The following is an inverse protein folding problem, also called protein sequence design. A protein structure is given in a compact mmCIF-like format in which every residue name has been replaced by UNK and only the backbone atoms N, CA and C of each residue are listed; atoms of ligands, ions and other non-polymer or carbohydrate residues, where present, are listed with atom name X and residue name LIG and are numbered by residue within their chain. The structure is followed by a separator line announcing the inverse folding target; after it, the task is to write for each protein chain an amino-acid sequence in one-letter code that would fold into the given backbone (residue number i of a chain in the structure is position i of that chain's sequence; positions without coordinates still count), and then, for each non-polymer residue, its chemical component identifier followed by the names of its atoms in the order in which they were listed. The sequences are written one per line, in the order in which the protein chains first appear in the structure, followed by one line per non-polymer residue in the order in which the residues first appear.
data_IF_431160235656
#
_entry.id   IF_431160235656
#
_cell.length_a   1.000
_cell.length_b   1.000
_cell.length_c   1.000
_cell.angle_alpha   90.00
_cell.angle_beta   90.00
_cell.angle_gamma   90.00
#
_symmetry.space_group_name_H-M   'P 1'
#
loop_
_entity.id
_entity.type
_entity.pdbx_description
1 polymer ?
#
# COMPACT_ATOMS: atom_id res chain seq x y z
N UNK A 1 -35.17 -43.65 -10.45
CA UNK A 1 -34.04 -42.49 -11.76
C UNK A 1 -34.06 -41.48 -11.29
N UNK A 2 -35.66 -40.80 -12.36
CA UNK A 2 -35.91 -39.52 -12.77
C UNK A 2 -35.53 -38.72 -11.24
N UNK A 3 -35.61 -39.59 -9.92
CA UNK A 3 -35.83 -38.20 -8.20
C UNK A 3 -34.17 -38.36 -7.78
N UNK A 4 -33.65 -38.97 -8.40
CA UNK A 4 -32.00 -38.83 -7.96
C UNK A 4 -31.42 -37.88 -9.10
N UNK A 5 -31.65 -38.02 -10.02
CA UNK A 5 -31.08 -36.71 -10.59
C UNK A 5 -31.58 -35.15 -10.58
N UNK A 6 -32.97 -35.38 -10.07
CA UNK A 6 -33.37 -34.39 -9.57
C UNK A 6 -32.98 -33.44 -8.29
N UNK A 7 -32.39 -34.28 -7.52
CA UNK A 7 -32.12 -34.12 -5.82
C UNK A 7 -30.02 -33.92 -6.45
N UNK A 8 -30.07 -34.65 -7.42
CA UNK A 8 -28.27 -34.04 -7.72
C UNK A 8 -28.13 -32.63 -7.87
N UNK A 9 -29.22 -32.27 -9.05
CA UNK A 9 -29.51 -30.65 -9.84
C UNK A 9 -29.49 -29.72 -8.63
N UNK A 10 -30.76 -30.25 -7.80
CA UNK A 10 -30.99 -29.20 -6.56
C UNK A 10 -29.61 -29.12 -5.74
N UNK A 11 -28.77 -30.11 -5.57
CA UNK A 11 -27.43 -30.34 -4.54
C UNK A 11 -26.73 -29.50 -5.30
N UNK A 12 -26.41 -29.51 -6.73
CA UNK A 12 -25.36 -29.11 -7.15
C UNK A 12 -25.96 -27.13 -7.42
N UNK A 13 -27.20 -26.77 -7.60
CA UNK A 13 -27.56 -25.12 -7.41
C UNK A 13 -27.47 -24.66 -6.01
N UNK A 14 -27.24 -25.86 -4.89
CA UNK A 14 -27.74 -25.59 -3.39
C UNK A 14 -26.20 -25.34 -3.13
N UNK A 15 -25.45 -25.93 -3.59
CA UNK A 15 -24.04 -26.00 -3.50
C UNK A 15 -22.97 -24.72 -4.36
N UNK A 16 -23.25 -24.25 -4.88
CA UNK A 16 -23.65 -22.78 -5.93
C UNK A 16 -24.40 -21.58 -5.01
N UNK A 17 -24.32 -21.39 -3.74
CA UNK A 17 -23.87 -20.04 -3.70
C UNK A 17 -24.24 -19.09 -4.27
N UNK A 18 -24.64 -17.31 -4.05
CA UNK A 18 -24.69 -16.57 -5.16
C UNK A 18 -22.93 -16.32 -4.74
N UNK A 19 -21.68 -17.00 -5.73
CA UNK A 19 -20.53 -16.54 -5.76
C UNK A 19 -20.03 -15.63 -6.15
N UNK A 20 -20.41 -14.46 -5.67
CA UNK A 20 -20.11 -12.98 -5.81
C UNK A 20 -19.02 -13.31 -4.67
N UNK A 21 -17.74 -12.62 -5.51
CA UNK A 21 -16.56 -12.52 -4.81
C UNK A 21 -16.82 -11.77 -3.71
N UNK A 22 -16.17 -12.25 -2.95
CA UNK A 22 -16.16 -11.41 -1.37
C UNK A 22 -15.33 -9.89 -1.69
N UNK A 23 -16.06 -9.18 -2.68
CA UNK A 23 -14.67 -8.21 -2.78
C UNK A 23 -13.91 -7.95 -1.67
N UNK A 24 -12.45 -7.49 -1.76
CA UNK A 24 -12.11 -7.39 -0.07
C UNK A 24 -12.43 -5.67 0.47
N UNK A 25 -12.87 -5.65 1.30
CA UNK A 25 -12.73 -4.27 2.53
C UNK A 25 -12.14 -4.06 2.99
N UNK A 26 -11.02 -3.51 2.82
CA UNK A 26 -10.10 -3.00 3.50
C UNK A 26 -10.97 -2.02 5.00
N UNK A 27 -10.68 -2.62 6.27
CA UNK A 27 -11.69 -2.32 7.38
C UNK A 27 -11.12 -1.04 7.83
N UNK A 28 -12.31 -0.53 8.60
CA UNK A 28 -11.91 1.19 8.95
C UNK A 28 -10.46 1.09 10.12
N UNK A 29 -10.20 -0.11 10.51
CA UNK A 29 -8.82 -0.08 11.24
C UNK A 29 -7.88 0.10 10.17
N UNK A 30 -8.15 -0.46 9.37
CA UNK A 30 -6.60 0.43 8.45
C UNK A 30 -6.82 1.12 7.94
N UNK A 31 -7.91 1.96 7.54
CA UNK A 31 -7.85 3.51 7.36
C UNK A 31 -7.11 4.23 8.53
N UNK A 32 -7.55 3.80 9.63
CA UNK A 32 -7.39 4.57 10.90
C UNK A 32 -5.34 4.30 11.67
N UNK A 33 -4.75 3.23 10.93
CA UNK A 33 -3.07 3.14 11.34
C UNK A 33 -2.64 3.69 10.15
N UNK A 34 -3.34 3.66 8.86
CA UNK A 34 -2.23 4.92 8.09
C UNK A 34 -2.46 6.35 8.38
N UNK A 35 -3.33 6.82 8.53
CA UNK A 35 -3.82 8.29 9.42
C UNK A 35 -2.59 8.18 10.59
N UNK A 36 -2.45 7.18 11.17
CA UNK A 36 -1.57 7.45 12.86
C UNK A 36 -0.02 7.52 11.84
N UNK A 37 -0.30 6.13 10.71
CA UNK A 37 1.33 6.34 10.56
C UNK A 37 1.99 7.69 9.96
N UNK A 38 0.85 8.56 9.80
CA UNK A 38 1.36 9.33 8.18
C UNK A 38 1.61 10.55 9.93
N UNK A 39 0.87 10.75 10.90
CA UNK A 39 0.94 11.85 12.24
C UNK A 39 2.39 11.68 12.72
N UNK A 40 2.94 10.01 12.89
CA UNK A 40 4.31 9.56 13.40
C UNK A 40 5.21 9.90 12.28
N UNK A 41 5.26 10.00 10.68
CA UNK A 41 6.14 10.52 10.26
C UNK A 41 5.80 12.48 10.22
N UNK A 42 5.47 12.99 10.43
CA UNK A 42 4.97 14.58 11.08
C UNK A 42 5.72 14.46 12.22
N UNK A 43 5.63 13.88 13.21
CA UNK A 43 6.61 14.10 14.67
C UNK A 43 7.73 13.53 14.84
N UNK A 44 8.45 12.53 13.27
CA UNK A 44 9.83 12.55 13.42
C UNK A 44 10.19 13.75 12.87
N UNK A 45 10.21 14.75 12.18
CA UNK A 45 10.64 16.14 12.01
C UNK A 45 11.72 16.34 13.21
N UNK A 46 12.90 16.53 12.35
CA UNK A 46 14.33 16.99 13.25
C UNK A 46 14.38 18.34 12.78
N UNK A 47 14.09 18.89 11.23
CA UNK A 47 14.60 19.88 11.23
C UNK A 47 13.56 20.76 10.07
N UNK A 48 13.62 22.23 10.09
CA UNK A 48 12.50 23.06 8.86
C UNK A 48 12.93 22.27 7.49
N UNK A 49 12.59 22.29 6.60
CA UNK A 49 12.78 21.60 5.22
C UNK A 49 13.05 22.69 4.66
N UNK A 50 12.88 24.04 5.06
CA UNK A 50 13.34 25.21 5.09
C UNK A 50 15.19 25.28 4.70
N UNK A 51 15.69 24.75 5.56
CA UNK A 51 17.18 24.31 5.43
C UNK A 51 17.95 23.75 4.47
N UNK A 52 17.35 22.91 3.77
CA UNK A 52 17.98 21.72 3.20
C UNK A 52 17.03 22.07 1.64
N UNK A 53 16.92 23.00 1.20
CA UNK A 53 16.76 23.48 0.02
C UNK A 53 17.64 23.18 -1.47
N UNK A 54 19.04 22.95 -0.63
CA UNK A 54 19.78 22.35 -1.66
C UNK A 54 20.02 20.82 -1.93
N UNK A 55 19.13 20.31 -0.89
CA UNK A 55 19.23 18.81 -1.18
C UNK A 55 17.96 18.01 -1.76
N UNK A 56 16.98 19.03 -2.34
CA UNK A 56 15.24 18.75 -2.75
C UNK A 56 15.98 18.10 -3.93
N UNK A 57 14.94 16.85 -4.11
CA UNK A 57 15.54 15.89 -4.91
C UNK A 57 13.58 15.95 -5.56
N UNK A 58 13.33 16.02 -7.06
CA UNK A 58 12.38 15.70 -7.53
C UNK A 58 12.40 13.62 -7.82
N UNK A 59 11.57 13.11 -6.88
CA UNK A 59 11.69 11.50 -7.14
C UNK A 59 10.95 10.85 -8.37
N UNK A 60 10.18 11.63 -8.53
CA UNK A 60 9.18 11.14 -9.67
C UNK A 60 8.25 10.13 -9.31
N UNK A 61 7.26 11.09 -7.89
CA UNK A 61 6.58 9.99 -7.62
C UNK A 61 5.81 9.20 -8.77
N UNK A 62 5.27 8.13 -8.81
CA UNK A 62 4.22 7.40 -10.38
C UNK A 62 2.77 7.83 -9.52
N UNK A 63 2.86 8.74 -10.08
CA UNK A 63 1.40 9.46 -9.93
C UNK A 63 0.31 8.91 -10.69
N UNK A 64 0.51 8.92 -11.61
CA UNK A 64 -0.65 7.85 -12.63
C UNK A 64 -1.20 6.52 -12.31
N UNK A 65 0.14 5.70 -11.53
CA UNK A 65 -0.05 4.67 -10.91
C UNK A 65 -1.20 4.42 -9.20
N UNK A 66 -0.38 5.84 -8.85
CA UNK A 66 -1.05 6.01 -6.73
C UNK A 66 -2.37 6.44 -7.04
N UNK A 67 -1.83 7.82 -8.06
CA UNK A 67 -3.27 8.66 -8.04
C UNK A 67 -4.42 8.14 -8.98
N UNK A 68 -3.85 7.68 -9.73
CA UNK A 68 -4.71 8.09 -11.44
C UNK A 68 -6.13 6.44 -10.85
N UNK A 69 -7.30 6.57 -12.00
CA UNK A 69 -7.74 6.13 -11.62
C UNK A 69 -8.54 4.75 -12.35
N UNK A 70 -7.48 4.22 -13.52
CA UNK A 70 -7.06 3.35 -14.70
C UNK A 70 -7.09 1.83 -13.80
N UNK A 71 -6.37 1.78 -12.71
CA UNK A 71 -5.90 0.50 -12.43
C UNK A 71 -7.37 -0.72 -12.18
N UNK A 72 -7.37 -1.88 -12.50
CA UNK A 72 -8.35 -2.53 -11.89
C UNK A 72 -7.85 -2.91 -10.19
N UNK A 73 -8.73 -3.05 -9.17
CA UNK A 73 -8.92 -3.58 -8.32
C UNK A 73 -8.04 -4.25 -7.23
N UNK A 74 -7.66 -5.43 -8.13
CA UNK A 74 -6.41 -6.25 -7.69
C UNK A 74 -4.98 -5.41 -8.36
N UNK A 75 -4.62 -4.86 -9.17
CA UNK A 75 -3.88 -3.78 -9.64
C UNK A 75 -3.36 -3.26 -8.62
N UNK A 76 -4.69 -2.28 -8.46
CA UNK A 76 -4.55 -0.77 -6.80
C UNK A 76 -4.33 -1.70 -6.06
N UNK A 77 -4.55 -2.64 -5.42
CA UNK A 77 -4.25 -3.59 -4.12
C UNK A 77 -2.94 -3.73 -4.62
N UNK A 78 -2.48 -4.07 -5.47
CA UNK A 78 -0.88 -4.28 -5.43
C UNK A 78 0.13 -3.65 -5.38
N UNK A 79 -0.26 -2.17 -5.95
CA UNK A 79 0.28 -1.18 -6.23
C UNK A 79 0.82 -0.40 -4.53
N UNK A 80 -0.71 -0.56 -4.17
CA UNK A 80 -1.11 -0.19 -2.50
C UNK A 80 -0.01 -1.43 -1.48
N UNK A 81 -0.45 -2.27 -1.72
CA UNK A 81 0.78 -3.64 -1.09
C UNK A 81 2.05 -3.34 -1.06
N UNK A 82 2.32 -2.76 -3.04
CA UNK A 82 4.14 -2.72 -3.14
C UNK A 82 4.76 -1.39 -1.89
N UNK A 83 3.71 0.02 -2.44
CA UNK A 83 3.93 1.29 -2.08
C UNK A 83 4.36 1.08 -0.18
N UNK A 84 3.35 0.44 0.67
CA UNK A 84 3.84 -0.24 2.10
C UNK A 84 4.90 -0.72 2.09
N UNK A 85 5.17 -1.83 1.47
CA UNK A 85 6.28 -3.15 1.57
C UNK A 85 7.77 -2.28 1.65
N UNK A 86 7.77 -1.38 0.10
CA UNK A 86 8.78 -0.67 0.14
C UNK A 86 9.03 0.63 0.98
N UNK A 87 7.92 0.69 1.59
CA UNK A 87 8.02 1.84 3.12
C UNK A 87 8.55 1.52 4.21
N UNK A 88 7.70 -0.16 4.57
CA UNK A 88 8.38 -0.41 5.62
C UNK A 88 9.84 -0.63 5.59
N UNK A 89 10.68 -1.61 4.58
CA UNK A 89 11.91 -1.82 4.60
C UNK A 89 12.78 -0.95 4.71
N UNK A 90 12.45 0.39 3.55
CA UNK A 90 13.41 1.47 3.88
C UNK A 90 12.95 2.51 5.34
N UNK A 91 12.30 2.26 6.23
CA UNK A 91 12.50 2.22 7.78
C UNK A 91 12.47 1.32 8.43
N UNK A 92 12.83 -0.06 8.15
CA UNK A 92 13.45 -1.28 8.71
C UNK A 92 15.11 -1.23 9.12
N UNK A 93 15.80 -0.31 8.10
CA UNK A 93 17.08 -0.11 7.81
C UNK A 93 18.45 0.26 9.36
N UNK A 94 19.26 -0.14 9.37
CA UNK A 94 19.54 0.36 10.49
C UNK A 94 20.22 1.99 10.59
N UNK A 95 20.87 2.29 9.30
CA UNK A 95 20.37 3.46 8.93
C UNK A 95 19.36 4.85 9.31
N UNK A 96 17.82 4.45 9.21
CA UNK A 96 16.85 4.93 9.33
C UNK A 96 16.59 4.36 10.76
N UNK A 97 17.04 3.72 11.86
CA UNK A 97 17.40 3.63 13.19
C UNK A 97 18.19 4.13 13.71
N UNK A 98 19.20 4.92 13.31
CA UNK A 98 19.90 6.17 13.28
C UNK A 98 19.66 7.47 13.22
N UNK A 99 18.86 7.77 12.47
CA UNK A 99 18.26 8.78 11.80
C UNK A 99 17.12 9.17 12.99
N UNK A 100 16.21 8.13 13.26
CA UNK A 100 14.68 8.98 13.65
C UNK A 100 14.64 8.74 15.38
N UNK A 101 13.79 9.23 16.21
CA UNK A 101 13.39 8.60 17.41
C UNK A 101 12.73 7.30 16.94
N UNK A 102 13.67 6.22 18.05
CA UNK A 102 13.35 5.04 17.65
C UNK A 102 12.17 4.81 18.64
N UNK A 103 11.34 5.20 19.61
CA UNK A 103 9.95 5.19 19.40
C UNK A 103 9.34 5.08 18.66
N UNK A 104 9.16 7.00 18.35
CA UNK A 104 8.27 7.02 16.88
C UNK A 104 8.91 5.86 15.67
N UNK A 105 9.45 5.59 15.16
CA UNK A 105 10.05 4.65 14.78
C UNK A 105 9.71 3.17 14.47
N UNK A 106 9.43 2.73 15.78
CA UNK A 106 8.77 1.49 16.07
C UNK A 106 7.63 1.05 16.38
N UNK A 107 6.65 2.23 16.18
CA UNK A 107 5.70 2.27 15.91
C UNK A 107 5.21 2.71 14.81
N UNK A 108 5.19 3.25 13.44
CA UNK A 108 5.44 3.73 12.30
C UNK A 108 5.52 2.01 11.89
N UNK A 109 6.90 1.52 12.20
CA UNK A 109 7.55 -0.12 11.89
C UNK A 109 5.94 -1.02 12.14
N UNK A 110 5.16 -1.20 13.26
CA UNK A 110 4.52 -1.37 13.69
C UNK A 110 3.37 -1.47 12.74
N UNK A 111 2.66 -0.02 12.57
CA UNK A 111 1.80 0.36 11.82
C UNK A 111 1.67 -0.38 10.17
N UNK A 112 2.69 -0.02 9.58
CA UNK A 112 3.17 -0.04 8.34
C UNK A 112 3.17 -1.90 8.05
N UNK A 113 3.77 -2.74 9.23
CA UNK A 113 3.59 -4.41 9.15
C UNK A 113 2.07 -4.57 9.18
N UNK A 114 1.41 -3.74 10.17
CA UNK A 114 -0.51 -4.07 10.07
C UNK A 114 -0.78 -3.84 8.54
N UNK A 115 -0.89 -2.86 8.26
CA UNK A 115 -1.34 -2.57 6.59
C UNK A 115 -1.15 -3.42 5.55
N UNK A 116 0.13 -4.33 6.02
CA UNK A 116 0.82 -5.22 5.00
C UNK A 116 0.25 -6.47 5.37
N UNK A 117 -0.16 -6.60 6.51
CA UNK A 117 -1.01 -8.18 7.09
C UNK A 117 -2.37 -8.11 6.76
N UNK A 118 -3.45 -7.12 6.73
CA UNK A 118 -4.18 -6.49 6.12
C UNK A 118 -4.27 -7.00 4.61
N UNK A 119 -3.34 -6.22 3.56
CA UNK A 119 -3.26 -6.44 2.67
C UNK A 119 -3.32 -7.77 1.79
N UNK A 120 -2.15 -8.55 2.36
CA UNK A 120 -2.02 -9.70 1.90
C UNK A 120 -3.32 -10.77 1.96
N UNK A 121 -4.22 -10.49 3.49
CA UNK A 121 -5.01 -11.54 3.08
C UNK A 121 -6.62 -10.65 2.37
N UNK A 122 -6.10 -9.71 2.12
CA UNK A 122 -6.80 -9.32 0.81
C UNK A 122 -6.82 -9.87 -0.38
N UNK A 123 -5.05 -9.37 -0.56
CA UNK A 123 -4.67 -10.23 -2.10
C UNK A 123 -5.46 -11.61 -2.31
N UNK A 124 -5.14 -12.37 -1.00
CA UNK A 124 -5.44 -14.01 -0.68
C UNK A 124 -6.73 -14.15 -1.23
N UNK A 125 -7.84 -13.09 -1.12
CA UNK A 125 -9.29 -13.50 -1.69
C UNK A 125 -9.23 -13.31 -2.99
N UNK A 126 -9.15 -11.94 -3.36
CA UNK A 126 -8.97 -11.37 -4.43
C UNK A 126 -8.56 -12.29 -5.95
N UNK A 127 -7.42 -13.06 -5.59
CA UNK A 127 -6.57 -14.21 -5.92
C UNK A 127 -7.40 -15.34 -6.44
N UNK A 128 -8.04 -15.22 -7.44
CA UNK A 128 -9.02 -16.53 -8.01
C UNK A 128 -7.50 -17.34 -8.71
N UNK A 129 -7.90 -18.46 -9.17
CA UNK A 129 -6.24 -19.15 -9.43
C UNK A 129 -5.96 -18.65 -11.15
N UNK A 130 -6.78 -17.80 -11.64
CA UNK A 130 -6.21 -17.32 -13.08
C UNK A 130 -5.95 -15.54 -13.52
N UNK A 131 -5.73 -15.17 -12.39
CA UNK A 131 -5.51 -13.62 -12.38
C UNK A 131 -4.01 -13.67 -12.48
N UNK A 132 -3.54 -13.06 -14.27
CA UNK A 132 -1.73 -13.08 -14.41
C UNK A 132 -1.27 -12.36 -13.58
N UNK A 133 -0.08 -13.08 -13.36
CA UNK A 133 1.11 -12.39 -12.25
C UNK A 133 1.57 -10.87 -13.48
N UNK A 134 1.21 -11.27 -14.65
CA UNK A 134 1.91 -10.28 -15.83
C UNK A 134 1.12 -8.86 -15.67
N UNK A 135 -0.22 -9.15 -15.57
CA UNK A 135 -1.24 -7.66 -15.69
C UNK A 135 -0.50 -6.69 -14.36
N UNK A 136 -0.41 -7.32 -12.99
CA UNK A 136 0.49 -6.53 -11.58
C UNK A 136 1.51 -6.32 -11.69
N UNK A 137 2.14 -6.94 -12.38
CA UNK A 137 3.89 -6.52 -12.13
C UNK A 137 4.22 -4.69 -12.43
N UNK A 138 3.29 -4.86 -14.33
CA UNK A 138 3.84 -3.54 -14.88
C UNK A 138 3.62 -2.26 -13.64
N UNK A 139 2.78 -2.05 -12.80
CA UNK A 139 2.07 -0.93 -12.30
C UNK A 139 3.00 -0.80 -10.75
N UNK A 140 3.41 -2.18 -10.54
CA UNK A 140 4.29 -2.02 -8.93
C UNK A 140 5.71 -2.29 -9.43
N UNK A 141 6.06 -1.86 -10.99
CA UNK A 141 7.58 -1.96 -11.25
C UNK A 141 8.04 -0.21 -11.19
N UNK A 142 6.91 0.45 -11.49
CA UNK A 142 7.00 1.86 -11.12
C UNK A 142 7.51 2.56 -9.90
N UNK A 143 6.71 1.81 -8.93
CA UNK A 143 6.58 1.86 -7.38
C UNK A 143 8.25 1.41 -7.61
N UNK A 144 8.61 0.18 -7.20
CA UNK A 144 10.28 -0.14 -7.10
C UNK A 144 10.94 0.61 -7.81
N UNK A 145 11.26 1.37 -8.58
CA UNK A 145 11.60 2.51 -9.62
C UNK A 145 12.00 3.25 -8.82
N UNK A 146 10.12 4.29 -8.61
CA UNK A 146 10.83 5.07 -7.26
C UNK A 146 11.27 5.04 -6.10
N UNK A 147 11.13 3.90 -5.59
CA UNK A 147 12.36 3.52 -4.13
C UNK A 147 13.43 3.49 -4.40
N UNK A 148 13.87 2.76 -5.31
CA UNK A 148 15.31 2.49 -5.89
C UNK A 148 16.10 3.81 -6.10
N UNK A 149 15.52 4.83 -6.96
CA UNK A 149 15.57 6.61 -6.82
C UNK A 149 16.26 7.14 -5.43
N UNK A 150 14.82 6.76 -4.31
CA UNK A 150 15.08 7.09 -3.00
C UNK A 150 16.63 6.71 -2.33
N UNK A 151 16.58 5.23 -2.41
CA UNK A 151 18.02 4.74 -2.17
C UNK A 151 19.08 5.37 -2.38
N UNK A 152 19.07 5.38 -4.30
CA UNK A 152 20.47 6.10 -4.88
C UNK A 152 20.70 7.47 -4.13
N UNK A 153 19.45 8.25 -3.80
CA UNK A 153 19.60 9.56 -3.38
C UNK A 153 20.23 9.53 -1.89
N UNK A 154 20.01 8.89 -1.04
CA UNK A 154 20.25 8.59 0.26
C UNK A 154 21.91 8.63 0.58
N UNK A 155 22.43 7.54 -0.80
CA UNK A 155 23.40 6.91 -0.79
C UNK A 155 24.25 8.62 -1.16
N UNK A 156 23.97 8.75 -1.99
CA UNK A 156 24.94 10.09 -3.20
C UNK A 156 24.85 11.11 -1.76
N UNK A 157 23.56 11.27 -0.70
CA UNK A 157 23.51 12.43 0.20
C UNK A 157 24.77 12.29 1.50
N UNK A 158 24.98 10.84 1.49
CA UNK A 158 25.61 10.24 2.37
C UNK A 158 25.02 10.08 4.08
N UNK A 159 23.32 10.10 3.87
CA UNK A 159 22.46 10.09 4.81
C UNK A 159 22.67 11.20 5.79
N UNK A 160 22.38 12.17 4.90
CA UNK A 160 23.04 13.56 6.01
C UNK A 160 21.67 13.79 6.51
N UNK A 161 21.12 14.83 7.68
CA UNK A 161 19.85 15.21 8.26
C UNK A 161 19.16 15.95 7.29
N UNK A 162 19.45 16.69 6.34
CA UNK A 162 18.84 17.10 4.95
C UNK A 162 18.55 15.96 3.97
N UNK A 163 18.65 14.79 3.77
CA UNK A 163 18.68 13.65 3.13
C UNK A 163 17.20 13.04 3.90
N UNK A 164 17.61 12.79 4.97
CA UNK A 164 16.48 12.18 6.01
C UNK A 164 15.14 13.05 5.80
N UNK A 165 15.72 14.53 6.49
CA UNK A 165 13.97 15.77 6.37
C UNK A 165 13.96 15.67 4.60
N UNK A 166 14.56 15.88 3.71
CA UNK A 166 13.74 15.67 2.28
C UNK A 166 13.17 14.40 2.16
N UNK A 167 13.48 13.03 2.44
CA UNK A 167 12.74 11.89 2.30
C UNK A 167 11.24 11.79 3.74
N UNK A 168 11.84 12.45 4.85
CA UNK A 168 10.22 12.37 5.29
C UNK A 168 9.38 12.99 4.91
N UNK A 169 9.88 14.01 4.29
CA UNK A 169 8.82 14.97 3.44
C UNK A 169 8.28 14.15 2.32
N UNK A 170 9.17 13.84 1.28
CA UNK A 170 8.51 12.75 0.16
C UNK A 170 7.79 11.79 0.58
N UNK A 171 8.53 10.99 1.83
CA UNK A 171 7.56 9.72 2.72
C UNK A 171 6.15 9.94 3.06
N UNK A 172 5.73 11.64 3.45
CA UNK A 172 4.79 12.10 3.72
C UNK A 172 3.59 11.98 2.36
N UNK A 173 4.09 12.47 1.83
CA UNK A 173 3.40 12.61 0.03
C UNK A 173 3.19 11.49 -0.12
N UNK A 174 4.10 10.50 -0.09
CA UNK A 174 4.04 8.84 -0.56
C UNK A 174 2.52 8.06 -0.07
N UNK A 175 2.34 8.56 1.26
CA UNK A 175 1.87 8.02 2.15
C UNK A 175 0.33 8.45 2.47
N UNK A 176 0.58 9.85 1.80
CA UNK A 176 -0.75 10.45 1.87
C UNK A 176 -1.27 10.00 0.66
N UNK A 177 -1.01 9.63 -0.61
CA UNK A 177 -1.27 9.25 -1.77
C UNK A 177 -1.34 7.93 -1.55
N UNK A 178 -1.34 7.05 -1.36
CA UNK A 178 -1.41 5.67 -0.61
C UNK A 178 -2.59 5.41 0.33
N UNK A 179 -3.19 6.56 1.42
CA UNK A 179 -4.25 6.45 2.01
C UNK A 179 -5.61 7.17 1.00
N UNK A 180 -5.39 7.78 0.00
CA UNK A 180 -6.52 8.29 -0.79
C UNK A 180 -6.63 7.30 -1.71
N UNK A 181 -5.54 6.11 -2.38
CA UNK A 181 -6.29 4.98 -2.85
C UNK A 181 -6.86 4.04 -2.59
N UNK A 182 -6.56 3.98 -1.14
CA UNK A 182 -7.09 3.23 0.16
C UNK A 182 -8.84 3.43 0.52
N UNK A 183 -8.98 4.77 0.35
CA UNK A 183 -10.15 5.21 0.03
C UNK A 183 -10.49 5.07 -1.28
N UNK A 184 -10.10 5.07 -2.26
CA UNK A 184 -10.78 5.06 -3.57
C UNK A 184 -11.15 3.34 -3.73
N UNK A 185 -9.74 2.04 -3.26
CA UNK A 185 -10.44 0.61 -3.12
C UNK A 185 -11.65 0.31 -2.51
N UNK A 186 -12.15 1.37 -0.98
CA UNK A 186 -13.04 0.81 -0.81
C UNK A 186 -14.48 1.22 -0.79
N UNK A 187 -14.46 2.41 -1.77
CA UNK A 187 -15.36 2.75 -2.64
C UNK A 187 -15.47 1.52 -3.95
N UNK A 188 -14.71 1.24 -4.68
CA UNK A 188 -15.21 0.23 -5.46
C UNK A 188 -15.46 -1.06 -4.88
N UNK A 189 -15.36 -1.55 -3.50
CA UNK A 189 -15.85 -2.42 -3.05
C UNK A 189 -17.28 -2.60 -2.49
N UNK A 190 -17.60 -1.66 -2.31
CA UNK A 190 -18.93 -1.07 -1.97
C UNK A 190 -19.81 -1.27 -3.08
N UNK A 191 -19.31 -0.90 -4.17
CA UNK A 191 -20.39 -0.66 -5.50
C UNK A 191 -20.84 -2.00 -5.75
N UNK A 192 -20.43 -3.25 -5.63
CA UNK A 192 -21.00 -4.74 -6.18
C UNK A 192 -21.70 -5.39 -4.84
N UNK A 193 -21.70 -4.21 -3.63
CA UNK A 193 -22.11 -4.84 -2.62
C UNK A 193 -24.06 -4.41 -2.34
N UNK A 194 -24.58 -3.33 -4.02
CA UNK A 194 -25.68 -3.03 -3.42
C UNK A 194 -26.71 -3.83 -4.14
N UNK A 195 -28.07 -4.43 -3.86
CA UNK A 195 -28.73 -5.27 -4.26
C UNK A 195 -29.55 -4.67 -5.66
#
# INVERSE_FOLDING_TARGET
MAFVLSLLMALVLVSCGPGGSLGCDLSQNHMLVGRKNLRLLGQMRRLSPRFCLQDRKDFAFPQEMVEGGQLQEAQALSVLHEMLQQSFNLFHTERSSAAWDTTLLQQLRTGLHQQLDDLDACLGQVMGEEDSALGRTGPTLAVKRYFQGIHVYLQEKGYSDCAWEILRVEMMKALSSSTSLQERLRKMGGDLNSP
#
